data_IF_363095550941
#
_entry.id   IF_363095550941
#
_cell.length_a   1.000
_cell.length_b   1.000
_cell.length_c   1.000
_cell.angle_alpha   90.00
_cell.angle_beta   90.00
_cell.angle_gamma   90.00
#
_symmetry.space_group_name_H-M   'P 1'
#
loop_
_entity.id
_entity.type
_entity.pdbx_description
1 polymer ?
#
# COMPACT_ATOMS: atom_id res chain seq x y z
N UNK A 1 -3.51 -23.99 28.58
CA UNK A 1 -2.86 -22.65 28.08
C UNK A 1 -1.14 -22.69 27.67
N UNK A 2 -1.06 -22.72 26.30
CA UNK A 2 0.38 -22.64 26.21
C UNK A 2 0.56 -21.87 24.95
N UNK A 3 1.10 -20.63 25.56
CA UNK A 3 1.43 -19.81 24.71
C UNK A 3 2.75 -19.50 24.05
N UNK A 4 2.88 -20.46 23.25
CA UNK A 4 4.17 -19.94 22.54
C UNK A 4 4.46 -21.50 21.63
N UNK A 5 4.32 -21.47 20.68
CA UNK A 5 4.68 -22.32 19.51
C UNK A 5 6.17 -22.17 19.02
N UNK A 6 7.03 -23.22 18.84
CA UNK A 6 8.42 -23.36 18.84
C UNK A 6 8.56 -22.21 17.45
N UNK A 7 9.69 -21.46 17.51
CA UNK A 7 10.30 -20.44 16.39
C UNK A 7 10.75 -21.55 15.25
N UNK A 8 9.63 -22.07 14.50
CA UNK A 8 10.00 -22.72 13.04
C UNK A 8 10.61 -21.32 12.22
N UNK A 9 11.74 -21.77 11.23
CA UNK A 9 11.82 -20.36 10.66
C UNK A 9 10.87 -19.69 9.64
N UNK A 10 10.04 -20.43 9.18
CA UNK A 10 8.47 -20.23 8.31
C UNK A 10 8.20 -19.32 9.87
N UNK A 11 7.39 -19.22 10.76
CA UNK A 11 7.35 -18.08 11.63
C UNK A 11 7.89 -16.66 11.42
N UNK A 12 9.52 -16.87 11.48
CA UNK A 12 10.49 -15.88 11.50
C UNK A 12 10.24 -15.15 9.74
N UNK A 13 10.53 -16.24 9.07
CA UNK A 13 10.03 -15.59 7.47
C UNK A 13 8.92 -14.89 7.37
N UNK A 14 7.36 -15.41 8.03
CA UNK A 14 6.26 -14.88 7.43
C UNK A 14 6.02 -13.37 8.71
N UNK A 15 6.89 -13.18 9.75
CA UNK A 15 6.55 -11.86 10.38
C UNK A 15 7.97 -10.93 9.45
N UNK A 16 9.15 -11.27 9.18
CA UNK A 16 9.73 -10.37 8.46
C UNK A 16 9.06 -10.33 7.21
N UNK A 17 8.59 -10.61 6.40
CA UNK A 17 8.09 -10.43 5.02
C UNK A 17 6.89 -9.63 5.53
N UNK A 18 5.84 -9.71 6.08
CA UNK A 18 4.93 -8.77 6.93
C UNK A 18 5.05 -7.52 7.64
N UNK A 19 6.41 -7.65 8.08
CA UNK A 19 6.94 -6.22 8.39
C UNK A 19 8.36 -5.38 7.34
N UNK A 20 8.74 -6.64 6.40
CA UNK A 20 8.89 -5.61 5.37
C UNK A 20 7.89 -5.19 4.48
N UNK A 21 6.74 -5.43 4.27
CA UNK A 21 5.54 -5.50 3.24
C UNK A 21 5.39 -3.36 4.20
N UNK A 22 5.40 -3.66 5.34
CA UNK A 22 4.67 -2.27 6.09
C UNK A 22 5.78 -1.58 5.93
N UNK A 23 7.20 -1.94 6.59
CA UNK A 23 8.27 -0.77 6.23
C UNK A 23 8.57 -0.13 4.77
N UNK A 24 8.10 -0.86 3.44
CA UNK A 24 7.84 -0.68 2.52
C UNK A 24 7.06 0.60 2.05
N UNK A 25 5.54 0.03 2.34
CA UNK A 25 4.34 1.23 2.53
C UNK A 25 4.77 2.09 3.27
N UNK A 26 5.00 2.69 4.88
CA UNK A 26 5.94 3.43 5.03
C UNK A 26 6.58 4.06 4.74
N UNK A 27 7.54 3.60 3.82
CA UNK A 27 8.55 4.18 3.54
C UNK A 27 8.18 5.34 2.39
N UNK A 28 7.68 4.43 1.40
CA UNK A 28 6.80 5.23 0.36
C UNK A 28 5.96 6.34 0.47
N UNK A 29 4.79 5.94 1.92
CA UNK A 29 4.26 6.64 2.26
C UNK A 29 4.72 7.97 2.61
N UNK A 30 5.85 7.96 3.55
CA UNK A 30 6.56 9.45 3.84
C UNK A 30 7.47 9.71 2.46
N UNK A 31 7.92 9.24 1.67
CA UNK A 31 8.55 9.98 0.24
C UNK A 31 7.18 10.61 -0.74
N UNK A 32 5.70 9.76 -0.68
CA UNK A 32 4.78 10.25 -1.29
C UNK A 32 4.60 11.62 -0.53
N UNK A 33 4.65 11.88 0.46
CA UNK A 33 4.15 13.38 1.45
C UNK A 33 5.14 14.34 1.14
N UNK A 34 6.56 13.53 1.35
CA UNK A 34 7.67 14.73 0.79
C UNK A 34 7.71 15.43 -0.43
N UNK A 35 6.89 14.50 -1.54
CA UNK A 35 6.68 15.06 -2.82
C UNK A 35 5.86 15.69 -3.09
N UNK A 36 4.47 15.74 -2.35
CA UNK A 36 3.53 16.59 -1.98
C UNK A 36 4.05 17.78 -1.26
N UNK A 37 4.76 17.78 -0.05
CA UNK A 37 5.35 18.90 0.36
C UNK A 37 5.95 19.94 -0.12
N UNK A 38 7.04 19.21 -0.99
CA UNK A 38 7.79 20.09 -1.73
C UNK A 38 7.31 20.93 -3.32
N UNK A 39 6.08 19.90 -3.67
CA UNK A 39 5.68 20.42 -4.96
C UNK A 39 4.48 21.93 -4.67
N UNK A 40 4.00 21.19 -3.90
CA UNK A 40 3.09 22.58 -2.73
C UNK A 40 4.12 23.86 -2.24
N UNK A 41 5.02 23.44 -1.83
CA UNK A 41 6.07 24.78 -1.68
C UNK A 41 6.26 25.39 -3.11
N UNK A 42 6.21 25.03 -4.42
CA UNK A 42 6.00 26.27 -5.28
C UNK A 42 4.66 26.82 -5.27
N UNK A 43 3.91 26.70 -4.89
CA UNK A 43 2.53 27.27 -4.85
C UNK A 43 3.00 28.70 -3.60
N UNK A 44 3.55 29.16 -2.75
CA UNK A 44 3.96 29.98 -2.30
C UNK A 44 4.63 31.13 -2.56
N UNK A 45 5.01 31.42 -3.95
CA UNK A 45 5.48 32.32 -4.64
C UNK A 45 3.67 33.24 -5.53
N UNK A 46 2.98 31.93 -5.39
CA UNK A 46 1.62 32.36 -5.95
C UNK A 46 0.79 32.88 -5.20
N UNK A 47 0.35 32.38 -3.86
CA UNK A 47 -0.17 32.65 -2.70
C UNK A 47 0.52 34.18 -2.22
N UNK A 48 1.87 34.34 -2.44
CA UNK A 48 2.53 35.46 -1.86
C UNK A 48 1.87 36.92 -2.70
N UNK A 49 1.64 36.61 -4.60
CA UNK A 49 1.07 37.52 -5.35
C UNK A 49 0.35 38.04 -4.98
N UNK A 50 -0.85 36.93 -4.63
CA UNK A 50 -2.41 36.82 -4.24
C UNK A 50 -2.68 37.67 -3.61
N UNK A 51 -1.70 37.78 -2.21
CA UNK A 51 -1.79 38.61 -1.07
C UNK A 51 -1.57 40.03 -1.25
N UNK A 52 -1.08 40.53 -2.36
CA UNK A 52 -0.22 41.43 -2.11
C UNK A 52 -1.16 42.13 -3.36
N UNK A 53 -1.68 41.41 -4.13
CA UNK A 53 -2.60 42.13 -4.75
C UNK A 53 -3.91 42.31 -4.09
N UNK A 54 -4.48 41.33 -3.12
CA UNK A 54 -5.74 41.93 -2.92
C UNK A 54 -5.57 42.86 -2.17
N UNK A 55 -3.93 42.95 -1.06
CA UNK A 55 -3.99 44.31 -0.36
C UNK A 55 -4.19 45.38 -1.29
N UNK A 56 -3.70 45.52 -2.16
CA UNK A 56 -3.42 46.88 -3.35
C UNK A 56 -4.82 47.25 -3.41
N UNK A 57 -5.30 45.80 -4.31
CA UNK A 57 -6.94 45.99 -4.59
C UNK A 57 -7.61 46.61 -3.40
N UNK A 58 -7.40 46.67 -2.30
CA UNK A 58 -8.27 47.13 -1.00
C UNK A 58 -7.48 48.62 -1.07
N UNK A 59 -6.56 48.91 -0.99
CA UNK A 59 -5.96 50.46 -0.61
C UNK A 59 -6.64 51.13 -2.16
N UNK A 60 -6.56 50.78 -3.35
CA UNK A 60 -6.75 51.26 -4.71
C UNK A 60 -8.38 51.72 -4.78
N UNK A 61 -9.30 50.20 -4.11
CA UNK A 61 -10.83 50.54 -3.50
C UNK A 61 -11.22 52.31 -2.36
N UNK A 62 -9.82 51.94 -1.87
CA UNK A 62 -9.85 53.26 -0.71
C UNK A 62 -9.69 54.30 -1.17
N UNK A 63 -8.89 54.47 -2.42
CA UNK A 63 -8.60 55.16 -2.76
C UNK A 63 -9.56 56.22 -3.73
N UNK A 64 -10.20 55.16 -4.65
CA UNK A 64 -11.08 55.32 -5.83
C UNK A 64 -12.35 56.10 -4.81
N UNK A 65 -12.29 55.94 -3.92
CA UNK A 65 -13.53 55.96 -2.43
C UNK A 65 -13.39 57.45 -2.45
N UNK A 66 -12.31 57.69 -1.80
CA UNK A 66 -11.85 59.04 -1.62
C UNK A 66 -11.83 59.99 -2.38
N UNK A 67 -11.58 59.81 -3.72
CA UNK A 67 -11.43 60.37 -4.74
C UNK A 67 -12.75 60.90 -5.44
N UNK A 68 -13.35 60.28 -5.25
CA UNK A 68 -15.46 60.18 -5.19
C UNK A 68 -16.10 61.48 -4.79
N UNK A 69 -15.32 61.77 -3.43
CA UNK A 69 -15.43 62.80 -2.43
C UNK A 69 -15.11 64.64 -3.07
N UNK A 70 -14.44 64.41 -4.25
CA UNK A 70 -14.24 65.47 -4.77
C UNK A 70 -15.27 66.37 -5.97
N UNK A 71 -15.65 67.62 -5.50
CA UNK A 71 -17.12 68.42 -6.04
C UNK A 71 -16.92 68.27 -7.48
N UNK A 72 -17.69 68.19 -8.22
CA UNK A 72 -17.41 68.32 -9.93
C UNK A 72 -16.61 67.31 -10.98
N UNK A 73 -15.67 66.92 -9.98
CA UNK A 73 -14.63 65.94 -11.18
C UNK A 73 -14.28 64.50 -10.13
N UNK A 74 -14.98 63.92 -9.16
CA UNK A 74 -14.58 63.03 -8.51
C UNK A 74 -15.34 61.84 -9.60
N UNK A 75 -16.20 61.84 -9.98
CA UNK A 75 -16.67 60.21 -10.86
C UNK A 75 -15.49 60.16 -11.32
N UNK A 76 -14.77 61.21 -12.67
CA UNK A 76 -13.90 61.04 -13.60
C UNK A 76 -12.36 60.18 -12.48
N UNK A 77 -12.28 60.90 -11.83
CA UNK A 77 -11.00 60.87 -11.01
C UNK A 77 -11.41 59.61 -10.38
N UNK A 78 -12.30 58.95 -10.06
CA UNK A 78 -12.58 57.43 -9.73
C UNK A 78 -12.38 56.54 -10.63
N UNK A 79 -12.91 56.60 -11.67
CA UNK A 79 -12.93 55.87 -12.97
C UNK A 79 -11.70 54.61 -13.00
N UNK A 80 -9.74 55.46 -12.93
CA UNK A 80 -9.25 54.61 -13.04
C UNK A 80 -8.71 54.39 -12.14
N UNK A 81 -8.58 54.57 -10.54
CA UNK A 81 -8.69 53.34 -9.40
C UNK A 81 -9.99 52.48 -10.03
N UNK A 82 -11.28 52.31 -10.00
CA UNK A 82 -11.96 51.12 -10.29
C UNK A 82 -11.59 50.60 -11.35
N UNK A 83 -11.03 50.90 -12.15
CA UNK A 83 -10.33 49.71 -13.11
C UNK A 83 -9.22 49.24 -12.87
N UNK A 84 -8.78 49.51 -12.12
CA UNK A 84 -7.00 49.26 -11.30
C UNK A 84 -7.53 48.21 -10.23
N UNK A 85 -8.21 48.58 -9.48
CA UNK A 85 -9.34 47.46 -8.79
C UNK A 85 -9.81 46.10 -9.36
N UNK A 86 -10.37 46.48 -10.05
CA UNK A 86 -10.58 45.19 -11.35
C UNK A 86 -9.98 44.47 -11.66
N UNK A 87 -8.63 44.86 -12.06
CA UNK A 87 -7.70 44.22 -12.73
C UNK A 87 -6.49 43.41 -11.71
N UNK A 88 -6.90 44.38 -10.33
CA UNK A 88 -5.99 43.58 -9.02
C UNK A 88 -6.79 42.14 -8.80
N UNK A 89 -8.43 42.49 -9.00
CA UNK A 89 -9.38 41.26 -8.29
C UNK A 89 -9.29 40.26 -9.40
N UNK A 90 -9.01 40.53 -11.05
CA UNK A 90 -8.14 39.66 -11.29
C UNK A 90 -7.50 38.77 -11.51
N UNK A 91 -6.29 39.44 -11.11
CA UNK A 91 -4.82 38.61 -10.54
C UNK A 91 -4.91 38.27 -9.42
N UNK A 92 -5.93 38.51 -8.52
CA UNK A 92 -6.41 37.36 -7.50
C UNK A 92 -6.81 36.22 -7.73
N UNK A 93 -7.90 36.16 -8.31
CA UNK A 93 -8.47 34.61 -8.76
C UNK A 93 -7.66 34.25 -9.59
N UNK A 94 -6.91 34.44 -10.09
CA UNK A 94 -6.02 34.19 -11.16
C UNK A 94 -4.71 33.46 -10.45
N UNK A 95 -4.43 34.05 -9.41
CA UNK A 95 -2.77 33.55 -9.15
C UNK A 95 -3.95 32.33 -7.82
N UNK A 96 -4.83 32.53 -7.25
CA UNK A 96 -5.56 31.60 -6.47
C UNK A 96 -5.96 30.29 -7.19
N UNK A 97 -6.54 30.27 -8.54
CA UNK A 97 -6.63 29.60 -9.38
C UNK A 97 -5.05 28.79 -9.68
N UNK A 98 -3.76 29.33 -9.47
CA UNK A 98 -2.62 28.57 -9.98
C UNK A 98 -2.43 27.77 -8.55
N UNK A 99 -2.64 28.36 -7.33
CA UNK A 99 -2.44 27.50 -6.20
C UNK A 99 -2.95 26.58 -6.16
N UNK A 100 -4.65 26.62 -6.57
CA UNK A 100 -5.10 25.36 -6.15
C UNK A 100 -4.76 24.24 -7.08
N UNK A 101 -4.27 24.97 -8.24
CA UNK A 101 -4.21 23.91 -9.43
C UNK A 101 -2.64 23.13 -9.07
N UNK A 102 -1.31 24.02 -8.85
CA UNK A 102 -0.32 23.19 -7.90
C UNK A 102 -0.87 22.63 -6.57
N UNK A 103 -1.85 22.76 -5.82
CA UNK A 103 -2.19 21.89 -5.14
C UNK A 103 -2.52 20.61 -4.80
N UNK A 104 -3.29 20.25 -6.06
CA UNK A 104 -4.25 19.19 -6.80
C UNK A 104 -3.55 18.43 -7.26
N UNK A 105 -2.58 18.63 -8.07
CA UNK A 105 -1.03 18.37 -8.80
C UNK A 105 0.02 17.97 -7.45
N UNK A 106 -0.23 18.30 -6.66
CA UNK A 106 0.64 17.67 -5.87
C UNK A 106 0.44 16.72 -4.94
N UNK A 107 -1.14 16.43 -4.61
CA UNK A 107 -1.62 15.88 -4.18
C UNK A 107 -1.49 14.50 -4.93
N UNK A 108 -2.11 14.55 -6.14
CA UNK A 108 -2.18 13.53 -7.39
C UNK A 108 -0.87 12.79 -7.37
N UNK A 109 0.56 13.97 -7.34
CA UNK A 109 1.62 12.97 -7.52
C UNK A 109 2.04 12.48 -6.37
N UNK A 110 2.07 12.92 -5.16
CA UNK A 110 2.69 12.12 -4.09
C UNK A 110 1.54 10.90 -3.87
N UNK A 111 0.45 10.90 -4.49
CA UNK A 111 -0.37 9.74 -4.14
C UNK A 111 0.12 8.85 -5.12
N UNK A 112 0.42 9.12 -6.13
CA UNK A 112 0.63 8.20 -7.08
C UNK A 112 2.19 7.97 -7.04
N UNK A 113 2.64 8.23 -6.41
CA UNK A 113 4.68 7.73 -6.04
C UNK A 113 4.26 7.10 -5.09
N UNK A 114 3.26 7.33 -4.31
CA UNK A 114 2.91 6.19 -2.75
C UNK A 114 2.69 4.99 -3.67
N UNK A 115 1.36 5.04 -4.73
CA UNK A 115 0.76 3.63 -4.73
C UNK A 115 1.29 2.89 -5.68
N UNK A 116 2.20 3.59 -6.69
CA UNK A 116 2.28 3.07 -7.69
C UNK A 116 3.52 1.68 -7.32
N UNK A 117 4.35 1.65 -6.40
CA UNK A 117 5.72 0.93 -5.54
C UNK A 117 4.61 0.07 -4.86
N UNK A 118 3.50 0.45 -3.57
CA UNK A 118 2.52 -0.39 -2.92
C UNK A 118 1.84 -1.17 -3.71
N UNK A 119 1.51 -0.93 -5.32
CA UNK A 119 0.42 -1.80 -5.71
C UNK A 119 1.59 -2.90 -6.49
N UNK A 120 2.87 -2.43 -6.78
CA UNK A 120 3.62 -3.44 -7.33
C UNK A 120 3.59 -4.47 -6.36
N UNK A 121 4.60 -4.30 -5.27
CA UNK A 121 4.39 -5.29 -4.08
C UNK A 121 3.44 -5.89 -3.95
N UNK A 122 2.19 -5.41 -3.47
CA UNK A 122 0.85 -6.41 -3.70
C UNK A 122 0.83 -6.76 -4.24
N UNK A 123 1.13 -7.04 -5.69
CA UNK A 123 0.76 -7.77 -6.57
C UNK A 123 1.23 -8.92 -6.84
N UNK A 124 2.53 -8.59 -6.73
CA UNK A 124 4.15 -9.24 -6.94
C UNK A 124 3.42 -10.84 -5.49
N UNK A 125 3.22 -10.29 -4.79
CA UNK A 125 3.16 -10.76 -3.13
C UNK A 125 2.12 -11.70 -2.79
N UNK A 126 0.69 -10.84 -2.63
CA UNK A 126 -0.87 -10.96 -2.53
C UNK A 126 -0.80 -12.62 -3.04
N UNK A 127 -0.40 -13.11 -4.20
CA UNK A 127 -0.70 -14.00 -5.39
C UNK A 127 -0.31 -15.57 -4.80
N UNK A 128 1.20 -15.05 -4.33
CA UNK A 128 1.85 -15.79 -3.69
C UNK A 128 1.16 -16.39 -2.22
N UNK A 129 1.18 -15.31 -1.04
CA UNK A 129 0.66 -15.36 -0.06
C UNK A 129 -0.67 -16.55 -0.49
N UNK A 130 -1.56 -16.15 -1.01
CA UNK A 130 -3.36 -16.44 -1.14
C UNK A 130 -2.81 -18.19 -1.63
N UNK A 131 -2.08 -18.29 -2.73
CA UNK A 131 -1.59 -19.69 -2.82
C UNK A 131 -0.97 -20.75 -1.38
N UNK A 132 -0.35 -19.81 -0.80
CA UNK A 132 0.20 -20.56 0.56
C UNK A 132 -1.42 -20.88 1.30
N UNK A 133 -1.80 -19.93 1.44
CA UNK A 133 -3.19 -20.28 2.42
C UNK A 133 -4.53 -20.77 1.96
N UNK A 134 -3.92 -20.85 0.24
CA UNK A 134 -5.07 -21.72 -0.46
C UNK A 134 -4.29 -23.59 -0.20
N UNK A 135 -3.42 -23.78 -0.06
CA UNK A 135 -2.86 -24.88 -0.20
C UNK A 135 -2.79 -25.49 1.04
N UNK A 136 -2.93 -24.65 2.22
CA UNK A 136 -3.10 -24.86 3.73
C UNK A 136 -4.44 -24.73 4.48
N UNK A 137 -5.27 -24.74 3.15
CA UNK A 137 -7.03 -25.12 3.79
C UNK A 137 -7.11 -26.48 3.10
N UNK A 138 -6.45 -26.31 1.87
CA UNK A 138 -7.09 -27.79 0.95
C UNK A 138 -6.47 -28.65 1.88
N UNK A 139 -5.39 -29.18 2.62
CA UNK A 139 -4.91 -29.94 3.09
C UNK A 139 -5.50 -30.67 4.61
N UNK A 140 -5.59 -28.88 4.71
CA UNK A 140 -6.86 -29.13 6.32
C UNK A 140 -7.90 -29.71 6.09
N UNK A 141 -8.67 -29.65 4.79
CA UNK A 141 -9.88 -30.53 4.62
C UNK A 141 -9.87 -31.96 4.19
N UNK A 142 -8.51 -32.38 3.25
CA UNK A 142 -7.94 -33.57 3.21
C UNK A 142 -7.80 -34.14 4.55
N UNK A 143 -6.72 -33.83 5.51
CA UNK A 143 -6.66 -34.79 6.40
C UNK A 143 -8.24 -34.66 7.48
N UNK A 144 -9.20 -34.23 7.18
CA UNK A 144 -10.32 -34.68 7.57
C UNK A 144 -10.90 -35.19 7.01
N UNK A 145 -10.57 -36.20 6.08
CA UNK A 145 -11.51 -37.27 4.82
C UNK A 145 -11.30 -38.65 5.52
N UNK A 146 -12.02 -39.39 5.44
CA UNK A 146 -11.48 -41.10 6.14
C UNK A 146 -10.20 -41.47 5.33
N UNK A 147 -10.17 -41.49 3.92
CA UNK A 147 -9.09 -41.45 3.14
C UNK A 147 -7.76 -40.73 3.08
N UNK A 148 -8.15 -39.22 3.60
CA UNK A 148 -7.22 -38.01 3.67
C UNK A 148 -5.81 -38.88 3.72
N UNK A 149 -5.18 -39.08 4.43
CA UNK A 149 -3.52 -39.33 4.99
C UNK A 149 -3.58 -40.31 3.69
N UNK A 150 -4.08 -41.24 3.07
CA UNK A 150 -3.39 -41.48 1.66
C UNK A 150 -3.23 -40.82 0.72
N UNK A 151 -4.33 -39.65 0.34
CA UNK A 151 -3.87 -38.87 -0.80
C UNK A 151 -3.14 -38.09 -0.14
N UNK A 152 -2.79 -37.49 1.12
CA UNK A 152 -1.76 -36.61 1.32
C UNK A 152 -0.34 -37.19 1.17
N UNK A 153 -0.46 -38.62 1.57
CA UNK A 153 0.75 -39.29 1.67
C UNK A 153 0.92 -39.44 0.03
N UNK A 154 0.42 -39.89 -1.33
CA UNK A 154 0.81 -40.06 -2.55
C UNK A 154 1.03 -39.07 -2.89
N UNK A 155 0.47 -37.40 -2.45
CA UNK A 155 0.95 -35.93 -2.72
C UNK A 155 2.49 -35.84 -2.02
N UNK A 156 2.45 -36.52 -1.14
CA UNK A 156 4.13 -36.52 -0.86
C UNK A 156 5.19 -36.78 -1.80
N UNK A 157 4.65 -37.98 -1.97
CA UNK A 157 5.86 -39.20 -3.41
C UNK A 157 5.43 -38.73 -4.60
N UNK A 158 4.63 -37.39 -5.09
CA UNK A 158 4.37 -36.68 -5.93
C UNK A 158 4.94 -35.76 -6.18
N UNK A 159 5.36 -35.15 -5.27
CA UNK A 159 5.75 -33.43 -5.03
C UNK A 159 6.92 -32.95 -4.55
N UNK A 160 7.49 -34.09 -3.52
CA UNK A 160 8.45 -34.32 -2.62
C UNK A 160 9.63 -34.05 -3.23
N UNK A 161 10.73 -33.59 -2.37
CA UNK A 161 12.12 -33.61 -3.23
C UNK A 161 12.68 -34.76 -2.87
N UNK A 162 13.24 -35.98 -3.39
CA UNK A 162 14.26 -36.88 -2.83
C UNK A 162 14.37 -36.79 -1.67
N UNK A 163 15.09 -35.87 -0.93
CA UNK A 163 15.98 -35.34 -0.01
C UNK A 163 14.97 -35.42 1.44
N UNK A 164 13.80 -35.15 1.05
CA UNK A 164 12.72 -35.20 2.16
C UNK A 164 12.33 -36.40 2.30
N UNK A 165 12.01 -37.51 1.33
CA UNK A 165 11.53 -38.63 1.49
C UNK A 165 12.66 -39.86 1.79
N UNK A 166 13.55 -39.76 1.45
CA UNK A 166 14.93 -40.79 1.69
C UNK A 166 15.05 -40.97 3.54
N UNK A 167 15.03 -39.72 3.94
CA UNK A 167 14.76 -40.12 5.36
C UNK A 167 13.65 -40.78 6.10
N UNK A 168 12.55 -41.04 5.41
CA UNK A 168 11.40 -41.67 5.94
C UNK A 168 11.41 -42.98 5.83
N UNK A 169 11.78 -43.72 4.79
CA UNK A 169 11.62 -44.97 4.67
C UNK A 169 12.91 -45.45 3.35
N UNK A 170 13.81 -46.63 3.70
CA UNK A 170 14.55 -46.78 2.58
C UNK A 170 14.28 -46.92 1.06
N UNK A 171 12.92 -47.31 0.78
CA UNK A 171 12.28 -46.91 -0.34
C UNK A 171 10.50 -46.89 0.17
N UNK A 172 10.48 -45.98 -0.32
CA UNK A 172 9.19 -45.21 -0.04
C UNK A 172 7.88 -45.45 -0.63
N UNK A 173 8.49 -45.97 -1.70
CA UNK A 173 7.57 -46.49 -3.17
C UNK A 173 6.89 -47.54 -2.80
N UNK A 174 8.05 -48.57 -1.81
CA UNK A 174 7.68 -50.02 -1.86
C UNK A 174 7.00 -50.26 -0.67
N UNK A 175 7.28 -49.34 -0.03
CA UNK A 175 6.11 -49.06 1.48
C UNK A 175 4.84 -48.70 1.56
N UNK A 176 4.76 -48.20 0.72
CA UNK A 176 3.53 -47.36 0.38
C UNK A 176 2.91 -48.68 -0.73
N UNK A 177 3.34 -49.15 -1.62
CA UNK A 177 2.53 -50.65 -2.25
C UNK A 177 2.10 -51.84 -1.48
N UNK A 178 2.85 -51.96 -0.32
CA UNK A 178 3.01 -52.46 0.77
C UNK A 178 2.22 -52.36 1.55
N UNK A 179 0.93 -51.11 1.78
CA UNK A 179 0.41 -50.57 2.94
C UNK A 179 0.57 -50.82 3.92
N UNK A 180 2.39 -49.66 4.13
CA UNK A 180 2.53 -49.22 5.87
C UNK A 180 2.20 -48.24 6.11
N UNK A 181 1.44 -49.06 7.33
CA UNK A 181 0.32 -47.62 7.95
C UNK A 181 1.14 -46.53 8.73
N UNK A 182 2.67 -46.72 9.04
CA UNK A 182 3.25 -45.78 9.11
C UNK A 182 3.92 -45.21 8.32
N UNK A 183 4.35 -45.65 7.33
CA UNK A 183 4.93 -44.80 6.48
C UNK A 183 3.98 -44.37 5.62
N UNK A 184 2.87 -44.60 5.68
CA UNK A 184 1.84 -43.56 4.92
C UNK A 184 1.46 -42.49 6.04
N UNK A 185 1.71 -42.72 7.11
CA UNK A 185 1.52 -41.83 8.14
C UNK A 185 2.33 -40.78 8.20
N UNK A 186 3.44 -41.27 8.33
CA UNK A 186 5.09 -40.07 7.93
C UNK A 186 4.93 -39.55 6.72
N UNK A 187 4.43 -39.70 5.21
CA UNK A 187 4.53 -39.00 4.51
C UNK A 187 3.39 -37.97 4.30
N UNK A 188 2.16 -38.47 4.69
CA UNK A 188 1.06 -37.56 5.17
C UNK A 188 1.32 -36.52 6.14
N UNK A 189 2.36 -36.61 7.10
CA UNK A 189 2.90 -35.74 7.93
C UNK A 189 3.48 -34.47 6.96
N UNK A 190 4.60 -35.36 6.66
CA UNK A 190 5.14 -34.24 5.62
C UNK A 190 4.52 -33.14 4.70
N UNK A 191 4.06 -33.83 3.78
CA UNK A 191 3.01 -33.18 3.25
C UNK A 191 2.10 -31.67 4.05
N UNK A 192 1.64 -32.51 5.14
CA UNK A 192 0.87 -31.34 6.04
C UNK A 192 2.11 -30.09 6.45
N UNK A 193 3.28 -30.65 6.73
CA UNK A 193 3.97 -29.97 7.41
C UNK A 193 4.44 -29.23 6.43
N UNK A 194 4.72 -29.72 4.66
CA UNK A 194 4.65 -28.78 3.80
C UNK A 194 3.85 -27.92 3.40
N UNK A 195 2.63 -27.78 3.96
CA UNK A 195 1.11 -27.22 3.34
C UNK A 195 1.17 -25.71 4.84
N UNK A 196 2.19 -26.25 5.72
CA UNK A 196 2.14 -25.00 6.85
C UNK A 196 0.94 -25.35 8.25
N UNK A 197 0.28 -26.72 8.08
CA UNK A 197 -0.71 -27.88 9.01
C UNK A 197 0.21 -28.62 9.59
N UNK A 198 0.04 -28.29 11.21
CA UNK A 198 0.85 -29.33 12.13
C UNK A 198 0.06 -30.70 11.93
N UNK A 199 0.74 -31.17 11.90
CA UNK A 199 1.14 -32.95 11.65
C UNK A 199 0.11 -33.15 12.73
N UNK A 200 -0.67 -34.71 12.91
CA UNK A 200 -1.86 -34.98 13.80
C UNK A 200 -0.55 -35.55 14.54
N UNK A 201 -0.13 -35.62 15.67
CA UNK A 201 0.66 -36.34 16.66
C UNK A 201 0.00 -37.82 17.13
N UNK A 202 0.22 -38.49 16.72
CA UNK A 202 -0.18 -39.84 16.81
C UNK A 202 0.23 -40.38 18.50
N UNK A 203 -0.48 -41.12 19.12
CA UNK A 203 -0.27 -41.40 20.30
C UNK A 203 1.08 -42.59 20.74
#
# INVERSE_FOLDING_TARGET
MSWYARPSWRLFGQVTADLFVLGWAAGWWLVGRLVDATIRALAAPARQTAQVAADLQRNVGEAANQAAGVPWVGPNLRQPFDSMAATLGDLVVSANGQVAGIEQTATLVGLVTFAIPVLMLVVLWLPARLRFVGRARAARALAAHPNGAELLALRALANRPLRELAPLAPDPMAAWRAGDAAVIGRLADLELAASGVRPRRRP
#
